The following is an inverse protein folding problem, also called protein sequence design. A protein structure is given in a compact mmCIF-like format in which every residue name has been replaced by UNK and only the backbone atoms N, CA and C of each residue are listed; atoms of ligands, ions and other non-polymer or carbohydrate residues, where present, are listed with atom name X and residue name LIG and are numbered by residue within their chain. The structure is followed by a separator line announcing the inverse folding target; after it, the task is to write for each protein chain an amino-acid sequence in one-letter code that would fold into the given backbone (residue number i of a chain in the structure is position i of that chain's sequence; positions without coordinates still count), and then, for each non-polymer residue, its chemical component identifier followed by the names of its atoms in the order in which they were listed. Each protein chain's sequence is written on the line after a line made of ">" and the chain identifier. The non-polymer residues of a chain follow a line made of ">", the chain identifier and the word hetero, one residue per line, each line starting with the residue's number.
data_IF_978417770234
#
_entry.id   IF_978417770234
#
_cell.length_a   1.000
_cell.length_b   1.000
_cell.length_c   1.000
_cell.angle_alpha   90.00
_cell.angle_beta   90.00
_cell.angle_gamma   90.00
#
_symmetry.space_group_name_H-M   'P 1'
#
loop_
_entity.id
_entity.type
_entity.pdbx_description
1 polymer ?
#
# COMPACT_ATOMS: atom_id res chain seq x y z
N UNK A 1 11.61 3.37 15.66
CA UNK A 1 10.38 4.10 14.50
C UNK A 1 8.98 2.89 14.80
N UNK A 2 8.10 3.04 14.43
CA UNK A 2 7.03 2.07 14.56
C UNK A 2 6.93 0.96 13.37
N UNK A 3 7.77 1.30 12.60
CA UNK A 3 8.17 0.43 11.24
C UNK A 3 8.88 -1.02 12.20
N UNK A 4 9.81 -0.48 13.14
CA UNK A 4 10.80 -1.12 13.79
C UNK A 4 10.20 -2.46 14.88
N UNK A 5 8.60 -2.01 15.73
CA UNK A 5 8.24 -2.67 16.07
C UNK A 5 7.62 -3.67 15.35
N UNK A 6 7.55 -4.09 14.33
CA UNK A 6 6.97 -5.10 13.13
C UNK A 6 8.12 -5.74 12.90
N UNK A 7 9.04 -5.60 13.12
CA UNK A 7 10.29 -6.52 12.98
C UNK A 7 10.49 -7.52 14.36
N UNK A 8 9.83 -7.26 15.37
CA UNK A 8 9.32 -8.22 16.31
C UNK A 8 8.57 -9.24 16.47
N UNK A 9 9.18 -10.03 16.91
CA UNK A 9 8.68 -11.78 16.73
C UNK A 9 9.11 -12.43 16.15
N UNK A 10 8.75 -13.88 15.87
CA UNK A 10 9.09 -15.14 14.84
C UNK A 10 8.20 -14.36 13.26
N UNK A 11 8.91 -14.43 12.78
CA UNK A 11 8.70 -14.39 10.97
C UNK A 11 8.84 -15.32 10.02
N UNK A 12 9.67 -16.98 10.73
CA UNK A 12 9.96 -17.75 9.94
C UNK A 12 9.17 -18.43 9.24
N UNK A 13 7.72 -18.37 9.39
CA UNK A 13 6.83 -19.57 9.15
C UNK A 13 6.15 -18.25 8.00
N UNK A 14 6.17 -16.89 8.15
CA UNK A 14 5.78 -15.76 6.82
C UNK A 14 7.00 -15.74 5.86
N UNK A 15 8.10 -15.93 6.52
CA UNK A 15 9.59 -15.86 5.04
C UNK A 15 9.64 -17.59 4.06
N UNK A 16 8.86 -18.55 5.03
CA UNK A 16 9.10 -19.78 3.95
C UNK A 16 7.85 -19.40 3.23
N UNK A 17 6.71 -19.16 3.76
CA UNK A 17 5.58 -18.60 2.78
C UNK A 17 5.76 -18.07 1.46
N UNK A 18 6.57 -16.67 1.71
CA UNK A 18 6.98 -15.80 0.80
C UNK A 18 7.97 -16.83 -0.24
N UNK A 19 9.06 -17.84 0.91
CA UNK A 19 10.14 -18.16 -0.18
C UNK A 19 9.58 -19.19 -1.06
N UNK A 20 8.39 -19.89 -0.82
CA UNK A 20 7.67 -20.93 -1.29
C UNK A 20 6.75 -20.09 -2.56
N UNK A 21 6.32 -19.54 -2.25
CA UNK A 21 5.33 -18.52 -3.19
C UNK A 21 6.49 -17.75 -4.00
N UNK A 22 7.31 -17.34 -3.68
CA UNK A 22 7.72 -16.43 -4.77
C UNK A 22 8.47 -17.46 -5.61
N UNK A 23 9.27 -18.78 -5.43
CA UNK A 23 9.61 -19.91 -5.91
C UNK A 23 8.76 -20.61 -7.29
N UNK A 24 7.44 -20.35 -6.58
CA UNK A 24 6.29 -21.20 -7.57
C UNK A 24 5.94 -19.90 -8.33
N UNK A 25 6.33 -18.63 -8.43
CA UNK A 25 5.52 -17.66 -9.21
C UNK A 25 4.24 -17.36 -8.84
N UNK A 26 3.61 -17.53 -7.44
CA UNK A 26 2.24 -17.12 -6.97
C UNK A 26 2.63 -15.80 -6.14
N UNK A 27 2.84 -14.68 -6.83
CA UNK A 27 2.92 -13.52 -6.49
C UNK A 27 1.93 -12.54 -5.74
N UNK A 28 0.88 -13.04 -5.64
CA UNK A 28 -0.79 -12.79 -5.07
C UNK A 28 -1.05 -13.56 -3.74
N UNK A 29 -0.30 -14.53 -3.52
CA UNK A 29 -0.74 -15.17 -2.55
C UNK A 29 -0.45 -14.58 -1.19
N UNK A 30 -1.23 -14.98 -0.34
CA UNK A 30 -1.32 -14.70 1.17
C UNK A 30 -0.30 -15.54 1.82
N UNK A 31 0.20 -14.41 2.47
CA UNK A 31 1.75 -15.44 3.28
C UNK A 31 1.41 -15.50 4.45
N UNK A 32 0.65 -13.83 5.35
CA UNK A 32 0.82 -13.71 6.46
C UNK A 32 -0.12 -15.40 7.40
N UNK A 33 0.10 -15.48 8.52
CA UNK A 33 -0.49 -17.13 8.99
C UNK A 33 -1.60 -16.22 9.65
N UNK A 34 -1.81 -15.08 10.32
CA UNK A 34 -2.60 -14.89 11.40
C UNK A 34 -3.94 -13.79 11.07
N UNK A 35 -3.78 -13.74 9.76
CA UNK A 35 -4.66 -12.71 9.57
C UNK A 35 -6.09 -13.16 9.92
N UNK A 36 -7.42 -12.23 10.06
CA UNK A 36 -8.85 -12.77 10.52
C UNK A 36 -9.60 -13.34 9.15
N UNK A 37 -10.16 -13.93 9.19
CA UNK A 37 -11.47 -14.37 8.13
C UNK A 37 -12.89 -14.40 8.05
N UNK A 38 -13.10 -13.30 7.54
CA UNK A 38 -14.80 -12.75 7.58
C UNK A 38 -15.97 -13.57 6.69
N UNK A 39 -16.73 -14.67 7.10
CA UNK A 39 -17.55 -14.76 6.45
C UNK A 39 -18.56 -13.28 5.73
N UNK A 40 -19.05 -13.93 4.92
CA UNK A 40 -19.96 -12.54 4.31
C UNK A 40 -20.98 -12.04 4.91
N UNK A 41 -21.65 -12.59 5.85
CA UNK A 41 -22.85 -12.22 6.61
C UNK A 41 -22.12 -11.36 7.47
N UNK A 42 -20.64 -11.27 8.23
CA UNK A 42 -20.42 -10.49 8.95
C UNK A 42 -19.43 -9.64 7.84
N UNK A 43 -18.85 -9.43 6.82
CA UNK A 43 -18.43 -8.48 6.12
C UNK A 43 -20.11 -7.39 5.74
N UNK A 44 -20.85 -8.24 5.37
CA UNK A 44 -22.11 -7.46 5.23
C UNK A 44 -22.29 -6.04 6.23
N UNK A 45 -22.33 -6.63 7.49
CA UNK A 45 -22.64 -6.25 8.57
C UNK A 45 -21.69 -5.61 8.96
N UNK A 46 -20.72 -5.10 8.71
CA UNK A 46 -19.86 -4.68 8.90
C UNK A 46 -19.26 -3.48 7.78
N UNK A 47 -20.08 -3.47 6.52
CA UNK A 47 -20.35 -2.68 5.24
C UNK A 47 -21.37 -2.02 5.53
N UNK A 48 -22.38 -2.29 5.72
CA UNK A 48 -23.74 -1.27 6.66
C UNK A 48 -23.57 -0.43 7.80
N UNK A 49 -22.68 -1.15 8.48
CA UNK A 49 -22.39 -0.02 9.88
C UNK A 49 -21.06 1.16 9.52
N UNK A 50 -20.20 0.54 8.48
CA UNK A 50 -19.28 1.32 7.69
C UNK A 50 -20.04 2.98 6.84
N UNK A 51 -20.83 2.38 6.00
CA UNK A 51 -21.50 3.32 5.29
C UNK A 51 -22.79 4.15 5.80
N UNK A 52 -23.16 3.29 7.20
CA UNK A 52 -24.19 4.40 8.26
C UNK A 52 -23.45 5.01 8.84
N UNK A 53 -22.39 4.96 9.34
CA UNK A 53 -21.05 5.71 9.42
C UNK A 53 -20.92 7.34 8.85
N UNK A 54 -20.47 6.88 7.95
CA UNK A 54 -20.00 7.77 7.14
C UNK A 54 -21.01 8.71 7.11
N UNK A 55 -22.69 8.40 6.98
CA UNK A 55 -23.46 9.35 6.55
C UNK A 55 -23.47 10.54 7.96
N UNK A 56 -22.55 10.44 8.67
CA UNK A 56 -22.55 10.99 10.27
C UNK A 56 -21.97 12.07 10.20
N UNK A 57 -22.09 13.36 10.55
CA UNK A 57 -21.39 14.78 10.86
C UNK A 57 -20.10 14.04 11.25
N UNK A 58 -20.38 13.51 12.36
CA UNK A 58 -19.31 13.14 13.37
C UNK A 58 -17.86 12.01 12.71
N UNK A 59 -18.39 11.72 11.50
CA UNK A 59 -17.37 10.72 10.59
C UNK A 59 -16.33 11.66 10.09
N UNK A 60 -17.15 12.95 9.78
CA UNK A 60 -16.33 13.96 8.90
C UNK A 60 -15.61 14.59 9.70
N UNK A 61 -16.01 14.84 10.99
CA UNK A 61 -14.98 15.54 11.72
C UNK A 61 -13.74 14.51 12.77
N UNK A 62 -14.09 13.32 12.72
CA UNK A 62 -13.18 12.22 13.11
C UNK A 62 -12.27 12.02 12.43
N UNK A 63 -12.55 11.85 10.56
CA UNK A 63 -11.19 11.66 9.56
C UNK A 63 -10.77 13.27 9.43
N UNK A 64 -11.13 14.17 9.43
CA UNK A 64 -9.97 15.66 10.10
C UNK A 64 -9.01 15.22 11.22
N UNK A 65 -9.50 14.90 12.50
CA UNK A 65 -8.58 14.43 13.74
C UNK A 65 -7.52 13.27 13.39
N UNK A 66 -8.37 12.21 12.70
CA UNK A 66 -7.36 10.86 11.93
C UNK A 66 -6.79 11.63 10.92
N UNK A 67 -6.79 11.84 10.01
CA UNK A 67 -5.70 12.68 9.77
C UNK A 67 -4.71 14.10 9.65
N UNK A 68 -4.66 14.61 11.10
CA UNK A 68 -4.43 15.58 11.14
C UNK A 68 -3.03 14.12 12.65
N UNK A 69 -3.46 13.02 13.27
CA UNK A 69 -2.81 12.12 14.39
C UNK A 69 -2.24 11.55 13.19
N UNK A 70 -2.65 10.93 12.14
CA UNK A 70 -1.71 10.06 11.74
C UNK A 70 -0.66 10.88 10.56
N UNK A 71 -1.04 12.45 10.14
CA UNK A 71 -0.01 13.15 9.72
C UNK A 71 1.13 13.64 10.29
N UNK A 72 1.23 13.65 12.24
CA UNK A 72 2.04 13.76 13.04
C UNK A 72 3.12 12.38 13.09
N UNK A 73 2.16 11.77 13.13
CA UNK A 73 2.80 10.07 13.21
C UNK A 73 3.80 9.95 12.27
N UNK A 74 3.39 9.76 10.87
CA UNK A 74 4.19 9.76 10.18
C UNK A 74 5.49 10.86 9.78
N UNK A 75 5.04 11.90 10.43
CA UNK A 75 6.17 12.64 10.26
C UNK A 75 7.47 12.49 11.11
N UNK A 76 6.76 12.08 11.88
CA UNK A 76 7.72 11.77 13.11
C UNK A 76 8.59 9.88 13.18
N UNK A 77 8.14 9.22 12.80
CA UNK A 77 8.33 8.24 12.68
C UNK A 77 9.30 7.29 11.25
N UNK A 78 8.71 8.67 10.43
CA UNK A 78 9.68 8.67 8.93
C UNK A 78 10.46 9.61 9.14
N UNK A 79 10.91 10.12 9.69
CA UNK A 79 12.20 11.51 9.45
C UNK A 79 13.30 11.03 8.92
N UNK A 80 13.46 9.91 9.12
CA UNK A 80 15.12 9.15 8.37
C UNK A 80 14.19 8.07 7.18
N UNK A 81 13.38 8.19 6.68
CA UNK A 81 13.11 7.88 5.16
C UNK A 81 13.30 9.04 4.54
N UNK A 82 14.63 9.04 3.32
CA UNK A 82 14.78 9.75 2.31
C UNK A 82 13.73 9.58 1.53
N UNK A 83 13.43 10.51 1.02
CA UNK A 83 12.11 11.10 -0.66
C UNK A 83 12.61 10.83 -1.46
N UNK A 84 13.22 10.62 -2.69
CA UNK A 84 13.59 11.21 -4.18
C UNK A 84 12.42 11.03 -4.76
N UNK A 85 12.59 11.79 -6.11
CA UNK A 85 12.08 12.08 -7.31
C UNK A 85 10.51 12.64 -6.72
N UNK A 86 10.71 14.19 -6.10
CA UNK A 86 9.52 14.98 -5.94
C UNK A 86 9.03 15.35 -7.08
N UNK A 87 9.68 15.82 -8.13
CA UNK A 87 9.83 16.66 -9.48
C UNK A 87 8.62 16.02 -10.02
N UNK A 88 8.86 14.46 -9.84
CA UNK A 88 7.55 13.73 -10.84
C UNK A 88 5.93 14.16 -10.10
N UNK A 89 5.91 14.46 -9.01
CA UNK A 89 4.76 15.57 -9.03
C UNK A 89 4.13 16.48 -9.48
N UNK A 90 5.23 17.19 -10.20
CA UNK A 90 4.93 18.24 -11.04
C UNK A 90 3.02 17.96 -12.06
N UNK A 91 2.37 19.14 -11.28
CA UNK A 91 1.09 19.12 -12.18
C UNK A 91 0.22 18.53 -12.00
N UNK A 92 0.68 17.30 -10.65
CA UNK A 92 -0.47 16.89 -9.90
C UNK A 92 -1.54 17.78 -8.43
N UNK A 93 -2.35 18.29 -9.22
CA UNK A 93 -3.46 19.27 -8.90
C UNK A 93 -4.72 18.47 -7.89
N UNK A 94 -4.81 18.04 -8.59
CA UNK A 94 -6.21 17.42 -7.67
C UNK A 94 -6.26 15.99 -6.85
N UNK A 95 -6.79 15.15 -7.00
CA UNK A 95 -7.38 13.80 -6.38
C UNK A 95 -6.28 12.95 -7.55
N UNK A 96 -5.58 11.86 -6.35
CA UNK A 96 -4.95 10.60 -7.54
C UNK A 96 -4.87 9.48 -6.94
N UNK A 97 -4.74 8.61 -7.57
CA UNK A 97 -4.41 6.77 -6.76
C UNK A 97 -2.74 6.77 -6.80
N UNK A 98 -2.55 6.48 -5.81
CA UNK A 98 -1.15 6.09 -5.14
C UNK A 98 -1.09 4.50 -5.30
N UNK A 99 0.19 4.23 -6.30
CA UNK A 99 0.25 2.80 -5.84
C UNK A 99 1.77 2.51 -5.13
N UNK A 100 2.24 1.61 -4.62
CA UNK A 100 3.33 1.14 -3.80
C UNK A 100 3.90 -0.13 -3.64
N UNK A 101 4.53 -0.83 -3.42
CA UNK A 101 5.14 -1.79 -2.70
C UNK A 101 4.42 -1.85 -1.46
N UNK A 102 3.94 -3.19 -1.33
CA UNK A 102 3.45 -3.88 0.25
C UNK A 102 4.32 -4.94 0.94
N UNK A 103 4.84 -4.43 1.65
CA UNK A 103 6.16 -5.26 2.45
C UNK A 103 6.02 -4.85 3.72
N UNK A 104 5.53 -4.25 4.34
CA UNK A 104 5.08 -3.44 6.08
C UNK A 104 3.97 -3.21 6.61
N UNK A 105 3.20 -3.20 7.74
CA UNK A 105 2.45 -2.88 8.00
C UNK A 105 2.30 -1.43 8.05
N UNK A 106 3.47 -0.82 7.81
CA UNK A 106 4.22 0.89 8.61
C UNK A 106 4.04 1.64 7.12
N UNK A 107 4.35 0.77 6.16
CA UNK A 107 4.68 1.51 4.61
C UNK A 107 3.96 2.83 4.70
N UNK A 108 2.61 2.68 4.65
CA UNK A 108 2.03 3.76 4.13
C UNK A 108 1.84 5.03 5.01
N UNK A 109 2.77 4.87 6.24
CA UNK A 109 3.54 6.46 6.70
C UNK A 109 4.71 6.28 5.99
N UNK A 110 5.18 5.75 5.32
CA UNK A 110 6.20 6.69 4.55
C UNK A 110 5.76 6.83 3.02
N UNK A 111 4.93 6.18 2.31
CA UNK A 111 3.95 6.66 1.41
C UNK A 111 3.43 8.21 1.53
N UNK A 112 2.86 8.51 2.82
CA UNK A 112 1.89 9.74 3.48
C UNK A 112 3.49 11.01 2.76
N UNK A 113 4.83 10.47 2.89
CA UNK A 113 5.57 11.69 2.83
C UNK A 113 5.47 12.13 0.92
N UNK A 114 4.79 11.73 0.23
CA UNK A 114 5.21 11.82 -1.09
C UNK A 114 3.66 13.08 -1.39
N UNK A 115 2.34 12.98 0.00
CA UNK A 115 1.38 13.12 -0.60
C UNK A 115 1.07 14.75 0.42
N UNK A 116 2.54 15.04 0.91
CA UNK A 116 2.77 16.40 1.24
C UNK A 116 2.05 17.48 1.94
N UNK A 117 0.89 16.65 3.05
CA UNK A 117 -0.21 16.85 3.70
C UNK A 117 -1.48 17.29 3.41
N UNK A 118 -1.39 16.30 2.00
CA UNK A 118 -2.92 16.25 1.41
C UNK A 118 -3.32 14.78 1.90
N UNK A 119 -4.60 14.73 2.08
CA UNK A 119 -5.64 13.49 3.04
C UNK A 119 -5.03 12.32 2.01
N UNK A 120 -4.20 11.37 2.50
CA UNK A 120 -4.51 9.95 1.67
C UNK A 120 -4.94 8.97 2.60
N UNK A 121 -6.16 8.74 1.98
CA UNK A 121 -7.29 7.18 1.82
C UNK A 121 -6.43 5.99 1.82
N UNK A 122 -6.34 5.10 2.61
CA UNK A 122 -5.72 3.65 1.84
C UNK A 122 -7.27 3.02 1.59
N UNK A 123 -6.71 1.80 0.51
CA UNK A 123 -8.05 0.60 0.15
C UNK A 123 -7.05 -0.38 0.87
N UNK A 124 -8.09 -1.15 2.12
CA UNK A 124 -7.78 -1.91 2.83
C UNK A 124 -8.81 -3.11 3.32
N UNK A 125 -8.60 -4.19 3.58
CA UNK A 125 -9.12 -5.48 4.31
C UNK A 125 -10.80 -4.12 4.98
N UNK A 126 -11.63 -5.55 5.11
CA UNK A 126 -12.78 -4.88 6.25
C UNK A 126 -12.49 -5.03 8.19
N UNK A 127 -11.41 -5.99 7.88
CA UNK A 127 -11.09 -6.66 9.00
C UNK A 127 -10.11 -5.73 9.74
N UNK A 128 -9.68 -4.60 9.17
CA UNK A 128 -8.91 -3.37 9.58
C UNK A 128 -9.89 -2.49 10.55
N UNK A 129 -10.95 -2.59 10.21
CA UNK A 129 -12.44 -1.84 11.04
C UNK A 129 -12.39 -2.47 12.45
N UNK A 130 -12.15 -3.66 12.86
CA UNK A 130 -12.45 -4.47 13.68
C UNK A 130 -11.44 -4.07 14.75
N UNK A 131 -9.99 -3.65 13.87
CA UNK A 131 -9.12 -3.29 15.34
C UNK A 131 -8.78 -2.50 16.40
N UNK A 132 -8.98 -2.69 17.62
CA UNK A 132 -9.25 -2.27 18.47
C UNK A 132 -8.33 -0.80 19.19
N UNK A 133 -8.79 0.14 19.99
CA UNK A 133 -7.90 1.19 20.26
C UNK A 133 -7.81 2.16 19.33
N UNK A 134 -6.28 2.66 19.50
CA UNK A 134 -5.40 3.94 18.61
C UNK A 134 -5.66 3.71 17.14
N UNK A 135 -5.12 2.51 16.77
CA UNK A 135 -4.97 1.77 15.43
C UNK A 135 -6.62 1.16 15.03
N UNK A 136 -7.52 0.80 15.45
CA UNK A 136 -8.66 0.52 14.72
C UNK A 136 -9.41 2.20 14.57
N UNK A 137 -9.17 3.07 15.87
CA UNK A 137 -9.37 4.42 15.27
C UNK A 137 -9.02 5.22 13.86
N UNK A 138 -7.90 5.10 13.33
CA UNK A 138 -6.88 5.71 12.46
C UNK A 138 -7.64 4.53 10.96
N UNK A 139 -7.59 3.15 11.30
CA UNK A 139 -8.23 2.30 10.54
C UNK A 139 -9.46 2.65 10.03
N UNK A 140 -10.44 3.20 10.83
CA UNK A 140 -11.72 3.36 10.77
C UNK A 140 -11.84 4.40 9.68
N UNK A 141 -11.41 5.68 10.29
CA UNK A 141 -11.50 6.93 9.23
C UNK A 141 -10.63 7.19 8.34
N UNK A 142 -9.00 6.51 7.62
CA UNK A 142 -8.23 6.82 7.25
C UNK A 142 -8.53 5.61 5.79
N UNK A 143 -9.60 4.66 6.00
CA UNK A 143 -9.42 3.53 5.58
C UNK A 143 -10.52 3.17 4.47
N UNK A 144 -10.86 3.57 2.90
CA UNK A 144 -11.82 2.95 2.09
C UNK A 144 -11.88 1.20 2.07
N UNK A 145 -12.71 0.56 2.88
CA UNK A 145 -12.83 -0.78 3.08
C UNK A 145 -13.30 -1.28 1.50
N UNK A 146 -12.47 -2.62 1.75
CA UNK A 146 -12.66 -3.76 0.28
C UNK A 146 -13.05 -4.69 0.89
N UNK A 147 -13.93 -5.75 0.12
CA UNK A 147 -15.22 -6.62 0.65
C UNK A 147 -14.97 -7.91 -0.55
N UNK A 148 -15.36 -9.12 0.11
CA UNK A 148 -15.51 -10.10 -1.23
C UNK A 148 -17.13 -10.05 -1.71
N UNK A 149 -17.94 -9.08 -0.99
CA UNK A 149 -19.07 -9.18 -1.71
C UNK A 149 -19.44 -8.14 -2.89
N UNK A 150 -19.54 -8.40 -4.51
CA UNK A 150 -19.69 -8.46 -5.32
C UNK A 150 -20.36 -7.49 -5.16
N UNK A 151 -21.70 -6.79 -4.24
CA UNK A 151 -22.73 -5.94 -4.82
C UNK A 151 -22.38 -4.84 -4.06
N UNK A 152 -21.23 -4.80 -3.12
CA UNK A 152 -20.51 -3.68 -2.93
C UNK A 152 -19.65 -3.36 -3.54
N UNK A 153 -18.41 -4.21 -3.44
CA UNK A 153 -17.85 -3.84 -5.02
C UNK A 153 -18.22 -3.15 -6.28
N UNK A 154 -19.04 -3.73 -6.93
CA UNK A 154 -19.55 -2.86 -7.67
C UNK A 154 -20.25 -1.63 -7.66
N UNK A 155 -20.63 -1.60 -6.51
CA UNK A 155 -21.85 -0.25 -6.70
C UNK A 155 -20.95 0.62 -5.40
N UNK A 156 -21.06 0.92 -4.57
CA UNK A 156 -20.63 0.87 -3.08
C UNK A 156 -19.37 1.86 -3.04
N UNK A 157 -18.34 0.80 -2.99
CA UNK A 157 -16.80 1.18 -3.24
C UNK A 157 -16.88 1.73 -4.30
N UNK A 158 -17.07 1.89 -5.39
CA UNK A 158 -16.38 2.88 -6.85
C UNK A 158 -16.91 3.92 -6.70
N UNK A 159 -18.35 4.56 -5.61
CA UNK A 159 -18.69 5.33 -5.06
C UNK A 159 -18.03 6.18 -3.88
N UNK A 160 -17.56 5.59 -2.95
CA UNK A 160 -16.61 5.84 -2.11
C UNK A 160 -15.20 6.35 -2.51
N UNK A 161 -14.97 5.67 -3.30
CA UNK A 161 -13.15 6.09 -3.82
C UNK A 161 -13.20 7.47 -5.24
N UNK A 162 -14.61 7.14 -5.38
CA UNK A 162 -14.55 8.31 -6.94
C UNK A 162 -14.71 9.31 -5.80
N UNK A 163 -15.86 9.63 -4.54
CA UNK A 163 -15.99 10.95 -4.16
C UNK A 163 -14.98 11.06 -3.28
N UNK A 164 -14.31 10.37 -2.95
CA UNK A 164 -12.65 10.56 -2.40
C UNK A 164 -11.99 11.39 -3.62
N UNK A 165 -11.72 11.02 -4.64
CA UNK A 165 -11.17 11.36 -5.26
C UNK A 165 -11.36 13.25 -6.27
N UNK A 166 -12.74 12.96 -5.78
CA UNK A 166 -13.14 14.28 -6.44
C UNK A 166 -12.91 15.51 -5.45
N UNK A 167 -12.97 15.06 -4.56
CA UNK A 167 -12.47 16.00 -3.14
C UNK A 167 -11.16 16.52 -2.98
N UNK A 168 -10.18 15.59 -4.15
CA UNK A 168 -9.25 15.96 -4.34
C UNK A 168 -7.94 15.34 -3.08
N UNK A 169 -8.76 14.33 -2.34
CA UNK A 169 -7.78 13.49 -1.67
C UNK A 169 -6.95 12.25 -2.95
N UNK A 170 -5.72 11.79 -1.82
CA UNK A 170 -5.03 11.13 -2.61
C UNK A 170 -5.68 9.33 -2.06
N UNK A 171 -5.19 8.13 -2.92
CA UNK A 171 -5.99 6.79 -3.12
C UNK A 171 -4.77 6.17 -3.23
N UNK A 172 -4.41 5.92 -1.66
CA UNK A 172 -3.32 4.36 -1.60
C UNK A 172 -4.12 3.37 -2.00
N UNK A 173 -3.77 2.27 -3.28
CA UNK A 173 -3.97 1.30 -3.53
C UNK A 173 -2.69 0.46 -3.68
N UNK A 174 -2.54 -0.84 -3.11
CA UNK A 174 -1.60 -1.86 -3.54
C UNK A 174 -1.67 -2.58 -4.53
N UNK A 175 -0.82 -2.50 -5.58
CA UNK A 175 -1.46 -3.44 -6.93
C UNK A 175 -1.11 -4.77 -6.53
N UNK A 176 -0.78 -5.12 -5.69
CA UNK A 176 0.23 -6.16 -4.97
C UNK A 176 -0.67 -7.38 -4.34
N UNK A 177 -1.52 -6.43 -3.81
CA UNK A 177 -2.78 -6.89 -3.27
C UNK A 177 -2.38 -7.40 -1.79
N UNK A 178 -1.53 -8.46 -1.75
CA UNK A 178 -1.07 -9.12 -0.25
C UNK A 178 0.03 -8.85 0.45
N UNK A 179 0.27 -8.21 1.22
CA UNK A 179 1.55 -7.79 2.23
C UNK A 179 3.10 -9.17 2.25
N UNK A 180 4.06 -8.85 1.67
CA UNK A 180 4.98 -9.63 1.93
C UNK A 180 5.91 -9.14 2.47
N UNK A 181 6.14 -9.47 3.75
CA UNK A 181 6.98 -8.98 5.02
C UNK A 181 8.42 -8.72 4.83
N UNK A 182 9.05 -7.50 4.20
CA UNK A 182 10.56 -6.95 3.96
C UNK A 182 10.71 -7.64 2.64
N UNK A 183 9.86 -8.03 1.65
CA UNK A 183 9.75 -8.24 0.73
C UNK A 183 10.76 -7.26 -0.74
N UNK A 184 11.75 -6.93 -1.10
CA UNK A 184 12.34 -6.14 -1.82
C UNK A 184 12.05 -6.14 -3.36
N UNK A 185 11.55 -6.92 -3.85
CA UNK A 185 11.27 -6.89 -5.59
C UNK A 185 9.85 -6.49 -5.71
N UNK A 186 9.47 -5.56 -6.71
CA UNK A 186 8.39 -5.68 -7.02
C UNK A 186 7.55 -6.56 -7.75
N UNK A 187 6.46 -7.11 -6.94
CA UNK A 187 5.42 -7.77 -7.66
C UNK A 187 4.11 -7.85 -8.87
N UNK A 188 3.62 -8.44 -9.62
CA UNK A 188 3.39 -8.50 -10.87
C UNK A 188 1.80 -7.87 -9.92
N UNK A 189 1.37 -6.36 -10.93
CA UNK A 189 0.15 -5.66 -10.22
C UNK A 189 -0.75 -6.16 -10.75
N UNK A 190 -2.08 -6.00 -9.63
CA UNK A 190 -3.54 -6.67 -10.22
C UNK A 190 -4.07 -5.27 -10.89
N UNK A 191 -4.94 -5.00 -11.72
CA UNK A 191 -5.15 -4.08 -12.73
C UNK A 191 -6.45 -3.34 -12.05
N UNK A 192 -6.89 -3.09 -10.72
CA UNK A 192 -7.93 -2.56 -9.73
C UNK A 192 -7.56 -1.46 -9.30
N UNK A 193 -6.22 -0.79 -9.27
CA UNK A 193 -5.79 0.39 -8.88
C UNK A 193 -6.00 1.85 -9.86
N UNK A 194 -4.99 0.81 -11.15
CA UNK A 194 -5.32 1.17 -12.65
C UNK A 194 -6.60 1.66 -13.05
N UNK A 195 -7.65 0.86 -12.95
CA UNK A 195 -8.68 0.57 -13.51
C UNK A 195 -9.24 1.69 -12.94
N UNK A 196 -9.59 1.97 -11.95
CA UNK A 196 -10.14 3.32 -10.87
C UNK A 196 -9.27 4.65 -11.48
N UNK A 197 -7.95 4.69 -11.28
CA UNK A 197 -7.21 5.70 -12.21
C UNK A 197 -8.03 6.55 -13.12
N UNK A 198 -8.17 5.00 -14.21
CA UNK A 198 -8.39 5.44 -15.90
C UNK A 198 -10.21 6.18 -15.57
N UNK A 199 -11.24 4.80 -14.72
CA UNK A 199 -12.40 5.42 -14.46
C UNK A 199 -12.61 6.75 -14.36
N UNK A 200 -11.96 6.69 -13.16
CA UNK A 200 -11.99 8.57 -12.68
C UNK A 200 -11.47 9.88 -13.32
N UNK A 201 -10.72 9.43 -14.28
CA UNK A 201 -9.77 10.29 -15.22
C UNK A 201 -9.06 11.08 -14.40
N UNK A 202 -8.64 10.21 -13.59
CA UNK A 202 -7.11 10.53 -12.35
C UNK A 202 -5.68 10.29 -12.57
N UNK A 203 -4.90 11.42 -12.27
CA UNK A 203 -3.21 10.10 -12.04
C UNK A 203 -3.23 9.19 -11.77
N UNK A 204 -1.75 7.97 -11.77
CA UNK A 204 -0.95 7.55 -10.90
C UNK A 204 -0.32 7.99 -10.37
N UNK A 205 0.04 8.37 -8.64
CA UNK A 205 1.35 8.42 -8.96
C UNK A 205 2.10 7.30 -7.85
N UNK A 206 2.73 6.65 -9.08
CA UNK A 206 3.50 5.79 -8.54
C UNK A 206 4.91 5.89 -7.73
N UNK A 207 4.98 5.03 -6.66
CA UNK A 207 5.80 5.16 -5.50
C UNK A 207 6.55 3.98 -5.10
N UNK A 208 7.50 3.71 -4.83
CA UNK A 208 8.63 2.43 -4.65
C UNK A 208 9.61 2.36 -3.54
N UNK A 209 9.58 2.12 -2.41
CA UNK A 209 10.29 1.58 -1.28
C UNK A 209 11.21 0.64 -1.55
N UNK A 210 12.31 1.63 -1.42
CA UNK A 210 13.67 0.37 -1.81
C UNK A 210 13.98 0.35 -0.47
N UNK A 211 14.70 -0.94 0.05
CA UNK A 211 15.03 -1.19 1.74
C UNK A 211 16.87 -1.65 1.69
N UNK A 212 17.10 -1.11 2.70
CA UNK A 212 18.86 -1.52 2.51
C UNK A 212 19.28 -1.94 3.88
N UNK A 213 19.37 -3.53 4.33
CA UNK A 213 19.84 -3.57 5.37
C UNK A 213 21.47 -2.70 5.68
N UNK A 214 21.61 -2.75 6.76
CA UNK A 214 22.78 -1.83 7.78
C UNK A 214 23.81 -2.41 7.90
N UNK A 215 23.43 -4.05 8.44
CA UNK A 215 24.01 -4.65 8.99
C UNK A 215 24.42 -4.50 10.61
N UNK A 216 23.22 -3.52 11.15
CA UNK A 216 23.24 -3.47 12.80
C UNK A 216 22.18 -4.28 13.24
N UNK A 217 22.53 -5.09 14.01
CA UNK A 217 21.48 -5.97 14.44
C UNK A 217 20.40 -4.89 15.46
N UNK A 218 19.14 -5.51 15.30
CA UNK A 218 18.24 -4.53 15.82
C UNK A 218 17.27 -5.46 16.99
N UNK A 219 16.56 -6.55 16.43
CA UNK A 219 15.86 -7.43 16.99
C UNK A 219 15.57 -8.25 16.37
N UNK A 220 15.62 -9.98 17.59
CA UNK A 220 15.49 -11.04 16.81
C UNK A 220 16.17 -11.41 15.85
N UNK A 221 15.63 -11.53 14.56
CA UNK A 221 16.40 -12.03 13.65
C UNK A 221 16.84 -11.06 12.46
N UNK A 222 16.26 -9.67 12.62
CA UNK A 222 16.53 -8.41 11.63
C UNK A 222 17.29 -7.52 12.08
N UNK A 223 18.45 -7.43 11.10
CA UNK A 223 19.09 -5.63 11.34
C UNK A 223 18.20 -4.79 10.93
N UNK A 224 18.25 -3.93 11.69
CA UNK A 224 17.81 -2.23 11.01
C UNK A 224 17.84 -2.22 9.39
N UNK A 225 17.18 -1.26 8.75
CA UNK A 225 16.53 -1.28 7.58
C UNK A 225 16.68 0.16 7.66
N UNK A 226 17.30 0.68 6.66
CA UNK A 226 16.96 2.03 5.98
C UNK A 226 15.79 1.52 4.87
N UNK A 227 15.10 3.18 4.65
CA UNK A 227 14.36 2.73 3.32
C UNK A 227 14.20 4.24 3.09
N UNK A 228 14.38 4.30 1.52
CA UNK A 228 13.92 5.52 0.47
C UNK A 228 12.64 4.92 -0.18
N UNK A 229 12.01 5.99 -0.04
CA UNK A 229 10.76 6.41 -1.02
C UNK A 229 11.19 6.80 -1.97
N UNK A 230 10.94 6.45 -3.32
CA UNK A 230 10.96 6.90 -4.77
C UNK A 230 9.46 7.16 -5.21
N UNK A 231 9.40 8.51 -5.50
CA UNK A 231 8.32 8.90 -6.06
C UNK A 231 9.03 8.59 -7.84
N UNK A 232 8.54 7.39 -8.72
CA UNK A 232 7.90 7.42 -9.70
C UNK A 232 7.54 8.19 -10.54
N UNK A 233 7.62 8.36 -12.18
CA UNK A 233 7.20 9.31 -13.23
C UNK A 233 5.62 9.03 -12.71
N UNK A 234 4.76 9.94 -12.76
CA UNK A 234 3.44 9.62 -12.59
C UNK A 234 3.18 9.45 -14.02
N UNK A 235 1.50 8.65 -13.93
CA UNK A 235 1.40 7.91 -15.24
C UNK A 235 -0.04 8.75 -15.34
N UNK A 236 -0.43 9.16 -16.16
CA UNK A 236 -1.78 9.88 -16.63
C UNK A 236 -3.05 9.13 -17.57
N UNK A 237 -3.94 9.08 -17.24
CA UNK A 237 -4.93 8.29 -18.70
C UNK A 237 -4.76 9.53 -19.27
N UNK A 238 -4.67 8.69 -20.73
CA UNK A 238 -4.60 9.24 -22.45
C UNK A 238 -6.46 9.44 -22.80
N UNK A 239 -6.70 10.44 -22.88
CA UNK A 239 -8.24 10.71 -23.36
C UNK A 239 -8.79 10.24 -24.49
N UNK A 240 -7.43 9.67 -25.32
CA UNK A 240 -7.99 8.80 -27.01
C UNK A 240 -7.76 7.35 -26.43
N UNK A 241 -7.52 6.87 -25.19
CA UNK A 241 -7.66 5.21 -25.04
C UNK A 241 -8.65 5.25 -23.99
N UNK A 242 -9.73 4.04 -24.29
CA UNK A 242 -10.86 3.54 -23.69
C UNK A 242 -9.82 3.46 -21.90
N UNK A 243 -11.10 3.48 -21.12
CA UNK A 243 -11.12 2.95 -19.27
C UNK A 243 -10.07 1.74 -19.33
N UNK A 244 -10.58 0.63 -20.19
CA UNK A 244 -9.85 -1.11 -20.16
C UNK A 244 -8.64 -0.55 -20.82
N UNK A 245 -7.90 0.17 -21.93
CA UNK A 245 -6.93 0.50 -22.22
C UNK A 245 -5.68 1.19 -21.90
N UNK A 246 -6.53 2.32 -20.79
CA UNK A 246 -5.78 3.08 -20.05
C UNK A 246 -4.99 2.17 -18.90
N UNK A 247 -6.11 1.56 -18.38
CA UNK A 247 -6.18 0.49 -16.85
C UNK A 247 -4.87 -0.17 -17.18
N UNK A 248 -4.66 -1.00 -18.49
CA UNK A 248 -3.47 -1.64 -18.67
C UNK A 248 -2.41 -1.42 -19.28
N UNK A 249 -1.98 -0.31 -19.98
CA UNK A 249 -0.75 0.72 -20.34
C UNK A 249 -0.78 1.50 -19.36
N UNK A 250 -1.31 2.14 -18.43
CA UNK A 250 -0.78 2.55 -17.00
C UNK A 250 -0.46 1.61 -16.18
N UNK A 251 -0.59 0.53 -15.84
CA UNK A 251 -0.72 -0.96 -15.41
C UNK A 251 1.03 -1.49 -15.81
N UNK A 252 1.21 -1.76 -16.99
CA UNK A 252 2.43 -2.05 -17.55
C UNK A 252 3.29 -1.32 -17.33
N UNK A 253 3.00 0.44 -17.05
CA UNK A 253 4.27 1.53 -17.00
C UNK A 253 4.96 1.46 -15.57
N UNK A 254 3.75 1.19 -15.01
CA UNK A 254 3.72 1.59 -13.05
C UNK A 254 4.56 0.00 -13.10
N UNK A 255 4.26 -1.04 -13.32
CA UNK A 255 5.43 -1.85 -13.05
C UNK A 255 6.56 -2.24 -14.17
N UNK A 256 6.55 -1.63 -14.82
CA UNK A 256 8.08 -1.54 -15.76
C UNK A 256 9.03 -0.74 -14.95
N UNK A 257 8.89 0.48 -14.43
CA UNK A 257 9.34 1.26 -14.00
C UNK A 257 9.84 1.04 -12.57
N UNK A 258 9.29 -0.01 -11.79
CA UNK A 258 9.25 -0.29 -10.50
C UNK A 258 10.57 -1.65 -10.65
N UNK A 259 10.14 -2.36 -12.16
CA UNK A 259 11.44 -3.22 -11.98
C UNK A 259 12.77 -2.16 -12.61
N UNK A 260 12.62 -1.60 -13.16
CA UNK A 260 14.08 -0.88 -13.64
C UNK A 260 14.79 0.00 -12.72
N UNK A 261 14.04 0.55 -11.44
CA UNK A 261 14.37 1.00 -10.54
C UNK A 261 14.70 -0.07 -9.48
N UNK A 262 14.43 -1.73 -8.99
CA UNK A 262 14.90 -2.13 -8.68
C UNK A 262 15.90 -2.77 -9.41
N UNK A 263 16.03 -3.31 -10.41
CA UNK A 263 17.44 -3.83 -11.08
C UNK A 263 18.52 -2.79 -11.25
N UNK A 264 17.86 -1.29 -10.88
CA UNK A 264 19.42 -0.44 -10.99
C UNK A 264 19.70 -0.29 -9.29
N UNK A 265 18.91 -0.65 -8.54
CA UNK A 265 19.42 -0.10 -7.07
C UNK A 265 19.81 -1.19 -6.50
N UNK A 266 20.13 -2.72 -6.76
CA UNK A 266 19.95 -4.15 -6.31
C UNK A 266 20.82 -4.72 -7.53
N UNK A 267 21.60 -4.28 -8.56
CA UNK A 267 22.15 -4.73 -9.78
C UNK A 267 21.72 -6.10 -10.22
N UNK A 268 20.29 -6.88 -9.38
CA UNK A 268 19.63 -8.11 -9.80
C UNK A 268 18.77 -8.13 -10.58
N UNK A 269 18.74 -9.17 -11.57
CA UNK A 269 17.33 -9.01 -12.74
C UNK A 269 16.43 -9.75 -11.88
N UNK A 270 15.14 -8.95 -12.28
CA UNK A 270 13.81 -9.19 -11.62
C UNK A 270 13.38 -10.45 -11.78
N UNK A 271 14.02 -11.29 -12.62
CA UNK A 271 13.39 -12.76 -12.49
C UNK A 271 14.43 -13.80 -12.32
N UNK A 272 15.46 -12.93 -11.24
CA UNK A 272 16.24 -13.87 -10.61
C UNK A 272 15.52 -14.53 -9.87
N UNK A 273 16.17 -16.04 -9.19
CA UNK A 273 15.79 -17.10 -8.64
C UNK A 273 15.85 -15.94 -6.76
N UNK A 274 15.01 -16.81 -6.09
CA UNK A 274 14.42 -16.28 -5.06
C UNK A 274 15.83 -16.29 -3.79
N UNK A 275 16.27 -15.37 -3.88
CA UNK A 275 17.88 -15.73 -2.27
C UNK A 275 17.16 -15.19 -1.03
N UNK A 276 17.91 -15.14 -0.18
CA UNK A 276 17.54 -14.68 1.82
C UNK A 276 17.81 -13.42 1.41
N UNK A 277 18.48 -12.68 0.56
CA UNK A 277 18.58 -11.05 0.54
C UNK A 277 17.22 -10.48 0.12
N UNK A 278 16.46 -11.35 -0.66
CA UNK A 278 15.10 -10.77 -1.12
C UNK A 278 14.13 -10.60 0.02
N UNK A 279 14.45 -10.80 1.60
CA UNK A 279 13.84 -10.26 2.75
C UNK A 279 15.20 -9.62 3.45
N UNK A 280 14.45 -8.08 3.24
CA UNK A 280 15.91 -7.38 3.47
C UNK A 280 16.33 -7.24 4.99
N UNK A 281 17.39 -6.98 5.65
CA UNK A 281 17.46 -7.13 7.06
C UNK A 281 17.15 -8.56 8.07
N UNK A 282 16.65 -9.69 7.25
CA UNK A 282 16.62 -10.95 7.85
C UNK A 282 18.01 -12.03 7.73
N UNK A 283 18.11 -12.64 9.02
CA UNK A 283 19.53 -13.27 9.36
C UNK A 283 18.58 -14.70 10.06
N UNK A 284 19.10 -15.77 9.05
CA UNK A 284 18.35 -17.14 9.53
C UNK A 284 19.35 -17.16 11.01
N UNK A 285 18.75 -17.66 11.79
CA UNK A 285 19.34 -18.40 12.99
C UNK A 285 19.87 -19.67 12.29
N UNK A 286 21.14 -19.47 12.47
CA UNK A 286 22.17 -20.84 12.33
C UNK A 286 21.85 -22.26 13.47
#
# INVERSE_FOLDING_TARGET
>A
MITDLFLRGDRSAVIANIKRAATEGRFNDKVETNDPVLDLSQERALEANYLRMRKKPAFWLNSHLELALIGTTASVDTRHVRVVGRDNLAGVTGGAVVTSNHFSPGENLMVRKAARGRSLQIVGQLTNLEMGGFLGYLMTYGTLPISSDAKYMGREFPKLLGGSLQKGNWVLIYPEQEMWFQYRRPRPPKRGAYYYAARFNVPVVSCFVTMRDTGVHLTGDFNRIEYTLHILKTLRPDPKLSVRDNSLAMMQADYAQKCELYETTYGEAIDAPFSAADIVGWHARG
#
